data_IF_995279702589
#
_entry.id   IF_995279702589
#
_cell.length_a   1.000
_cell.length_b   1.000
_cell.length_c   1.000
_cell.angle_alpha   90.00
_cell.angle_beta   90.00
_cell.angle_gamma   90.00
#
_symmetry.space_group_name_H-M   'P 1'
#
loop_
_entity.id
_entity.type
_entity.pdbx_description
1 polymer ?
#
# COMPACT_ATOMS: atom_id res chain seq x y z
N UNK A 1 -64.54 35.34 6.71
CA UNK A 1 -64.10 33.85 7.28
C UNK A 1 -63.61 32.77 6.22
N UNK A 2 -62.44 32.52 6.73
CA UNK A 2 -61.52 31.47 5.87
C UNK A 2 -60.49 31.87 6.93
N UNK A 3 -60.32 30.45 7.57
CA UNK A 3 -59.62 29.89 8.75
C UNK A 3 -58.46 28.95 7.82
N UNK A 4 -57.43 29.21 8.03
CA UNK A 4 -56.10 28.48 7.35
C UNK A 4 -55.76 27.97 8.96
N UNK A 5 -55.81 26.71 9.00
CA UNK A 5 -55.27 25.34 9.65
C UNK A 5 -53.94 25.06 9.14
N UNK A 6 -53.00 25.55 9.11
CA UNK A 6 -51.70 24.21 8.49
C UNK A 6 -50.98 24.45 9.73
N UNK A 7 -50.70 23.10 10.10
CA UNK A 7 -49.78 22.32 10.80
C UNK A 7 -48.43 22.43 11.31
N UNK A 8 -48.97 23.17 12.80
CA UNK A 8 -47.28 23.06 13.87
C UNK A 8 -46.43 21.43 13.34
N UNK A 9 -45.42 21.64 12.40
CA UNK A 9 -44.09 20.82 12.70
C UNK A 9 -43.80 20.68 14.14
N UNK A 10 -44.10 19.42 14.79
CA UNK A 10 -42.78 19.36 15.68
C UNK A 10 -41.76 19.36 15.02
N UNK A 11 -40.78 20.18 15.47
CA UNK A 11 -39.62 20.35 15.77
C UNK A 11 -39.12 19.05 16.63
N UNK A 12 -38.71 17.71 15.65
CA UNK A 12 -37.87 17.21 16.20
C UNK A 12 -36.44 17.64 16.34
N UNK A 13 -35.85 17.90 17.26
CA UNK A 13 -34.70 18.33 17.50
C UNK A 13 -34.02 17.12 17.17
N UNK A 14 -32.96 16.59 16.03
CA UNK A 14 -32.40 15.73 16.55
C UNK A 14 -31.72 15.83 17.50
N UNK A 15 -32.16 14.83 18.45
CA UNK A 15 -30.89 14.26 19.15
C UNK A 15 -29.38 14.17 18.64
N UNK A 16 -28.75 14.93 18.66
CA UNK A 16 -27.37 14.87 18.44
C UNK A 16 -26.88 13.46 18.84
N UNK A 17 -26.66 12.87 17.90
CA UNK A 17 -25.23 11.37 17.86
C UNK A 17 -24.34 12.09 18.80
N UNK A 18 -24.18 12.19 20.17
CA UNK A 18 -23.20 12.49 20.86
C UNK A 18 -22.06 11.41 20.56
N UNK A 19 -21.20 11.49 20.31
CA UNK A 19 -19.64 10.38 20.54
C UNK A 19 -19.54 9.25 21.54
N UNK A 20 -19.63 8.34 20.66
CA UNK A 20 -19.18 6.66 21.24
C UNK A 20 -18.08 6.75 21.92
N UNK A 21 -16.69 7.80 21.92
CA UNK A 21 -15.68 7.88 22.82
C UNK A 21 -15.53 9.18 23.41
N UNK A 22 -15.96 9.61 24.78
CA UNK A 22 -16.83 10.64 25.50
C UNK A 22 -15.53 11.04 27.00
N UNK A 23 -14.62 9.49 27.58
CA UNK A 23 -13.78 9.58 28.51
C UNK A 23 -12.56 10.18 27.69
N UNK A 24 -11.60 10.70 27.87
CA UNK A 24 -10.41 11.05 27.44
C UNK A 24 -9.07 11.14 28.26
N UNK A 25 -7.79 9.72 28.05
CA UNK A 25 -7.24 9.99 28.77
C UNK A 25 -6.61 11.33 29.17
N UNK A 26 -5.07 11.03 30.13
CA UNK A 26 -4.13 11.89 29.76
C UNK A 26 -3.08 11.81 28.90
N UNK A 27 -2.17 12.56 28.29
CA UNK A 27 -1.62 12.23 26.99
C UNK A 27 -0.23 11.68 27.71
N UNK A 28 0.12 10.44 26.48
CA UNK A 28 1.11 9.64 26.55
C UNK A 28 2.38 9.45 25.85
N UNK A 29 3.02 8.74 25.79
CA UNK A 29 4.25 8.73 24.93
C UNK A 29 3.83 6.49 24.53
N UNK A 30 3.79 6.47 23.19
CA UNK A 30 3.76 5.10 23.04
C UNK A 30 4.95 5.32 23.29
N UNK A 31 5.37 3.37 23.61
CA UNK A 31 6.73 2.70 23.57
C UNK A 31 7.17 1.27 23.38
N UNK A 32 8.02 1.53 22.54
CA UNK A 32 8.35 0.34 21.66
C UNK A 32 9.00 -0.75 22.61
N UNK A 33 8.32 -2.12 22.15
CA UNK A 33 8.93 -3.24 23.20
C UNK A 33 9.21 -3.96 22.08
N UNK A 34 10.56 -4.52 21.95
CA UNK A 34 11.06 -5.04 20.74
C UNK A 34 12.61 -6.20 21.20
N UNK A 35 12.85 -7.54 20.41
CA UNK A 35 13.82 -8.09 21.32
C UNK A 35 15.60 -7.46 20.35
N UNK A 36 15.03 -6.33 19.23
CA UNK A 36 15.71 -5.87 19.07
C UNK A 36 16.21 -4.89 19.63
N UNK A 37 17.24 -4.85 20.78
CA UNK A 37 18.13 -4.29 21.63
C UNK A 37 18.16 -2.46 21.23
N UNK A 38 18.77 -2.22 19.77
CA UNK A 38 18.65 -0.86 19.15
C UNK A 38 17.55 -0.13 18.98
N UNK A 39 16.05 -0.58 19.24
CA UNK A 39 15.26 -0.14 19.18
C UNK A 39 14.14 -0.35 20.33
N UNK A 40 14.20 -1.17 21.08
CA UNK A 40 13.23 -1.30 22.43
C UNK A 40 13.63 -0.33 23.48
N UNK A 41 12.86 0.13 23.84
CA UNK A 41 12.53 1.59 24.48
C UNK A 41 12.23 2.63 23.68
N UNK A 42 12.34 2.69 22.40
CA UNK A 42 12.17 3.66 21.87
C UNK A 42 10.87 4.09 21.87
N UNK A 43 10.23 5.48 21.76
CA UNK A 43 8.96 5.91 21.95
C UNK A 43 8.66 6.26 19.91
N UNK A 44 7.57 5.70 20.38
CA UNK A 44 6.89 5.91 18.55
C UNK A 44 6.16 7.69 18.53
N UNK A 45 6.05 7.70 17.21
CA UNK A 45 5.76 9.28 16.25
C UNK A 45 4.88 9.11 15.09
N UNK A 46 4.48 10.66 15.24
CA UNK A 46 3.50 10.27 13.94
C UNK A 46 4.29 11.21 12.82
N UNK A 47 4.94 10.18 11.84
CA UNK A 47 5.33 10.53 10.64
C UNK A 47 4.46 11.09 9.46
N UNK A 48 5.12 11.90 9.18
CA UNK A 48 4.49 12.32 7.36
C UNK A 48 4.39 11.09 6.18
N UNK A 49 3.17 10.37 5.94
CA UNK A 49 3.02 9.47 5.02
C UNK A 49 2.66 10.31 3.27
N UNK A 50 1.97 11.14 3.84
CA UNK A 50 1.43 12.23 2.32
C UNK A 50 -0.26 12.33 2.59
N UNK A 51 -0.83 13.16 2.34
CA UNK A 51 -2.04 13.47 1.47
C UNK A 51 -2.82 13.83 2.86
N UNK A 52 -2.06 14.58 3.92
CA UNK A 52 -2.49 14.74 5.49
C UNK A 52 -2.58 13.61 6.41
N UNK A 53 -2.35 12.60 5.97
CA UNK A 53 -2.15 11.02 6.66
C UNK A 53 -1.09 11.34 7.31
N UNK A 54 -0.62 10.42 8.56
CA UNK A 54 0.46 10.42 9.27
C UNK A 54 0.42 8.56 9.49
N UNK A 55 1.41 8.01 9.92
CA UNK A 55 1.62 6.70 10.33
C UNK A 55 2.69 6.98 11.82
N UNK A 56 2.52 5.52 12.47
CA UNK A 56 3.89 4.90 13.85
C UNK A 56 4.85 4.92 13.19
N UNK A 57 6.07 6.00 13.81
CA UNK A 57 7.59 6.08 13.00
C UNK A 57 7.90 6.40 14.89
N UNK A 58 9.33 5.36 14.43
CA UNK A 58 10.55 5.43 15.60
C UNK A 58 10.80 7.31 15.99
N UNK A 59 10.82 7.82 16.84
CA UNK A 59 10.53 9.23 17.41
C UNK A 59 12.20 9.59 17.38
N UNK A 60 13.19 8.36 17.23
CA UNK A 60 14.47 8.78 16.77
C UNK A 60 15.16 7.87 15.87
N UNK A 61 14.64 7.57 15.16
CA UNK A 61 14.84 7.00 13.84
C UNK A 61 15.19 8.06 12.23
N UNK A 62 16.37 7.45 11.71
CA UNK A 62 16.74 8.24 10.48
C UNK A 62 15.81 7.51 9.45
N UNK A 63 14.98 8.70 8.75
CA UNK A 63 14.06 9.22 8.45
C UNK A 63 13.91 10.31 6.96
N UNK A 64 12.65 10.04 6.03
CA UNK A 64 12.32 11.18 5.05
C UNK A 64 12.14 12.21 5.68
N UNK A 65 11.09 11.87 7.11
CA UNK A 65 9.88 13.02 7.24
C UNK A 65 11.05 13.91 8.27
N UNK A 66 10.17 15.20 8.19
CA UNK A 66 11.18 16.46 8.80
C UNK A 66 10.26 16.86 10.07
N UNK A 67 11.31 17.67 11.25
CA UNK A 67 11.98 17.28 11.34
C UNK A 67 12.68 15.99 11.62
N UNK A 68 14.12 15.61 11.63
CA UNK A 68 14.63 14.57 11.71
C UNK A 68 16.13 14.80 12.19
N UNK A 69 16.03 13.89 13.31
CA UNK A 69 15.47 13.19 13.99
C UNK A 69 13.46 13.44 14.46
N UNK A 70 12.89 12.93 13.99
CA UNK A 70 11.02 12.52 14.41
C UNK A 70 11.26 13.13 15.80
N UNK A 71 10.83 14.18 16.46
CA UNK A 71 10.61 14.12 17.48
C UNK A 71 9.32 13.06 18.32
N UNK A 72 9.32 12.90 19.50
CA UNK A 72 8.19 11.96 20.34
C UNK A 72 6.82 12.64 20.00
N UNK A 73 5.94 11.79 19.78
CA UNK A 73 4.89 13.11 20.49
C UNK A 73 3.93 12.57 21.23
N UNK A 74 2.70 13.23 21.77
CA UNK A 74 2.00 12.44 22.92
C UNK A 74 0.84 12.33 21.65
N UNK A 75 0.37 10.92 22.43
CA UNK A 75 -1.29 10.41 22.41
C UNK A 75 -2.13 10.69 23.47
N UNK A 76 -3.38 10.84 23.05
CA UNK A 76 -4.46 10.43 24.22
C UNK A 76 -5.29 8.93 23.35
N UNK A 77 -5.79 8.41 24.40
CA UNK A 77 -6.78 7.14 24.55
C UNK A 77 -8.09 7.36 24.89
N UNK A 78 -9.26 7.01 23.61
CA UNK A 78 -10.16 8.11 24.12
C UNK A 78 -11.38 6.58 24.07
N UNK A 79 -12.40 6.37 25.37
CA UNK A 79 -12.92 5.31 25.60
C UNK A 79 -14.40 6.24 25.88
N UNK A 80 -15.27 5.19 25.94
CA UNK A 80 -17.00 5.19 26.25
C UNK A 80 -17.09 4.86 27.77
N UNK A 81 -17.68 6.21 28.56
CA UNK A 81 -18.24 5.99 29.62
C UNK A 81 -19.50 4.31 29.17
N UNK A 82 -19.51 3.71 28.28
CA UNK A 82 -20.95 2.64 27.95
C UNK A 82 -20.07 1.77 27.44
N UNK A 83 -19.15 1.16 27.11
CA UNK A 83 -18.37 0.90 26.00
C UNK A 83 -18.96 -0.64 25.46
N UNK A 84 -18.76 -0.83 24.49
CA UNK A 84 -19.26 -1.74 23.51
C UNK A 84 -18.55 -3.00 23.93
N UNK A 85 -18.95 -4.36 24.68
CA UNK A 85 -18.78 -4.93 25.43
C UNK A 85 -16.78 -5.17 25.87
N UNK A 86 -17.09 -5.14 27.01
CA UNK A 86 -15.92 -4.71 27.89
C UNK A 86 -15.15 -6.30 27.91
N UNK A 87 -13.79 -6.68 27.20
CA UNK A 87 -13.06 -7.56 27.70
C UNK A 87 -12.90 -7.33 28.96
N UNK A 88 -12.84 -7.55 30.87
CA UNK A 88 -12.37 -7.16 31.19
C UNK A 88 -10.74 -7.85 31.87
N UNK A 89 -10.58 -8.51 30.77
CA UNK A 89 -9.31 -9.00 31.20
C UNK A 89 -8.13 -8.84 29.53
N UNK A 90 -8.74 -7.99 28.38
CA UNK A 90 -8.10 -7.74 27.58
C UNK A 90 -8.29 -5.60 27.50
N UNK A 91 -8.74 -5.51 28.71
CA UNK A 91 -8.67 -4.00 28.53
C UNK A 91 -10.25 -3.04 28.04
N UNK A 92 -10.44 -1.90 28.68
CA UNK A 92 -11.51 -1.41 27.91
C UNK A 92 -11.50 -0.89 26.53
N UNK A 93 -12.11 -1.15 25.33
CA UNK A 93 -12.04 -1.03 24.28
C UNK A 93 -11.87 0.68 23.94
N UNK A 94 -11.21 1.16 22.50
CA UNK A 94 -11.30 2.61 22.92
C UNK A 94 -10.42 2.75 21.48
N UNK A 95 -10.10 4.42 21.32
CA UNK A 95 -9.07 4.65 20.27
C UNK A 95 -8.34 5.20 20.53
N UNK A 96 -7.07 4.89 19.64
CA UNK A 96 -6.01 5.51 19.68
C UNK A 96 -6.22 7.42 19.18
N UNK A 97 -5.69 8.01 19.75
CA UNK A 97 -5.68 9.45 18.87
C UNK A 97 -4.59 10.45 19.38
N UNK A 98 -4.12 11.41 18.30
CA UNK A 98 -3.86 12.52 18.22
C UNK A 98 -4.07 13.44 17.49
N UNK A 99 -3.18 14.47 17.73
CA UNK A 99 -3.68 15.69 17.11
C UNK A 99 -2.89 16.58 16.15
N UNK A 100 -2.77 16.48 14.72
CA UNK A 100 -1.89 16.97 14.03
C UNK A 100 -2.14 18.28 13.93
N UNK A 101 -1.16 19.30 14.15
CA UNK A 101 -0.67 20.51 14.18
C UNK A 101 -0.41 21.38 13.01
N UNK A 102 -1.35 21.95 12.50
CA UNK A 102 -1.49 23.01 11.08
C UNK A 102 -0.61 24.15 11.29
N UNK A 103 -0.96 25.02 10.66
CA UNK A 103 -0.60 26.92 11.00
C UNK A 103 -1.33 27.33 11.39
N UNK A 104 -2.85 26.78 10.89
CA UNK A 104 -3.56 27.35 10.98
C UNK A 104 -5.65 26.84 12.10
N UNK A 105 -4.77 25.15 12.26
CA UNK A 105 -6.14 24.82 13.34
C UNK A 105 -5.44 23.37 13.61
N UNK A 106 -6.26 23.06 14.80
CA UNK A 106 -5.72 21.76 14.87
C UNK A 106 -6.55 20.60 14.64
N UNK A 107 -6.19 19.56 13.83
CA UNK A 107 -6.29 18.32 12.91
C UNK A 107 -6.74 17.37 14.08
N UNK A 108 -7.42 16.62 14.47
CA UNK A 108 -7.73 15.41 15.48
C UNK A 108 -8.05 14.51 14.75
N UNK A 109 -7.18 13.38 14.93
CA UNK A 109 -6.50 11.99 13.97
C UNK A 109 -6.74 11.15 14.75
N UNK A 110 -6.79 9.78 14.32
CA UNK A 110 -7.19 8.64 15.10
C UNK A 110 -6.32 7.45 13.93
N UNK A 111 -5.89 6.31 14.85
CA UNK A 111 -5.43 5.68 14.66
C UNK A 111 -6.24 4.48 13.59
N UNK A 112 -5.78 3.95 12.64
CA UNK A 112 -6.51 2.96 11.48
C UNK A 112 -5.77 2.12 11.44
N UNK A 113 -6.01 1.11 11.17
CA UNK A 113 -4.90 -0.35 10.31
C UNK A 113 -5.47 -0.72 9.09
N UNK A 114 -5.00 -0.09 8.18
CA UNK A 114 -4.93 -0.75 6.71
C UNK A 114 -4.86 -1.96 6.39
N UNK A 115 -5.05 -2.99 6.06
CA UNK A 115 -4.69 -4.56 5.97
C UNK A 115 -4.87 -4.73 4.08
N UNK A 116 -4.08 -5.38 3.90
CA UNK A 116 -4.12 -5.70 2.65
C UNK A 116 -4.15 -6.71 2.82
N UNK A 117 -5.36 -7.67 1.95
CA UNK A 117 -5.53 -9.07 2.30
C UNK A 117 -4.76 -10.03 1.30
N UNK A 118 -3.90 -9.58 0.84
CA UNK A 118 -2.36 -10.24 -0.05
C UNK A 118 -1.18 -10.57 1.14
N UNK A 119 -1.13 -9.97 2.06
CA UNK A 119 -0.13 -9.91 3.31
C UNK A 119 -0.69 -9.86 4.34
N UNK A 120 0.02 -10.79 5.43
CA UNK A 120 0.25 -10.61 6.58
C UNK A 120 0.32 -9.46 7.76
N UNK A 121 0.50 -8.34 6.85
CA UNK A 121 1.01 -6.75 6.99
C UNK A 121 -0.57 -5.87 7.43
N UNK A 122 -0.26 -5.29 8.48
CA UNK A 122 -1.10 -3.47 8.46
C UNK A 122 -0.62 -2.89 8.93
N UNK A 123 -1.16 -1.85 7.94
CA UNK A 123 -0.23 -0.69 8.40
C UNK A 123 -1.08 0.41 9.19
N UNK A 124 -0.41 1.35 10.47
CA UNK A 124 -1.27 2.12 10.94
C UNK A 124 -0.76 3.24 10.30
N UNK A 125 -2.15 3.92 10.17
CA UNK A 125 -2.49 4.88 9.58
C UNK A 125 -3.02 6.22 10.51
N UNK A 126 -2.67 7.19 10.29
CA UNK A 126 -2.92 8.33 11.44
C UNK A 126 -3.95 9.11 10.55
N UNK A 127 -5.41 9.18 10.70
CA UNK A 127 -6.36 9.77 9.57
C UNK A 127 -7.35 10.72 10.59
N UNK A 128 -7.76 11.96 9.75
CA UNK A 128 -8.09 12.69 10.23
C UNK A 128 -9.44 12.41 10.51
N UNK A 129 -10.13 12.35 11.57
CA UNK A 129 -11.51 12.12 12.41
C UNK A 129 -11.31 10.63 13.31
N UNK A 130 -12.60 10.65 13.22
CA UNK A 130 -12.54 9.33 14.19
C UNK A 130 -13.67 7.72 13.55
N UNK A 131 -14.24 8.47 12.54
CA UNK A 131 -15.28 7.81 11.81
C UNK A 131 -15.11 5.94 11.34
N UNK A 132 -13.39 5.75 10.82
CA UNK A 132 -13.02 5.17 10.33
C UNK A 132 -11.77 4.34 11.72
N UNK A 133 -12.02 4.30 12.98
CA UNK A 133 -11.10 4.34 14.06
C UNK A 133 -10.89 2.81 14.06
N UNK A 134 -9.60 2.10 14.40
CA UNK A 134 -9.82 0.72 14.90
C UNK A 134 -9.40 0.89 16.62
N UNK A 135 -10.50 -0.17 16.59
CA UNK A 135 -10.75 -0.33 17.81
C UNK A 135 -9.17 -1.51 18.73
N UNK A 136 -9.04 -0.60 19.90
CA UNK A 136 -7.88 -0.62 19.92
C UNK A 136 -8.19 -1.35 22.24
N UNK A 137 -7.40 -1.46 23.02
CA UNK A 137 -7.41 -1.59 24.30
C UNK A 137 -5.84 -1.23 25.00
N UNK A 138 -5.97 -0.91 26.05
CA UNK A 138 -4.70 -1.63 26.97
C UNK A 138 -4.43 -2.39 27.79
N UNK A 139 -4.25 -3.05 28.00
CA UNK A 139 -4.23 -4.54 29.13
C UNK A 139 -3.83 -3.99 30.58
N UNK A 140 -4.03 -4.91 31.50
CA UNK A 140 -3.34 -4.54 32.71
C UNK A 140 -1.81 -4.19 32.61
N UNK A 141 -1.26 -4.53 31.67
CA UNK A 141 0.59 -4.27 31.77
C UNK A 141 0.16 -3.27 31.24
N UNK A 142 -0.19 -2.02 30.81
CA UNK A 142 -0.38 -0.85 29.74
C UNK A 142 -0.12 -1.47 28.14
N UNK A 143 -0.57 -2.54 27.75
CA UNK A 143 0.15 -2.94 26.48
C UNK A 143 -0.86 -2.67 25.97
N UNK A 144 -0.74 -1.74 24.42
CA UNK A 144 -1.91 -1.70 23.53
C UNK A 144 -2.12 -2.95 22.82
N UNK A 145 -3.31 -2.99 22.75
CA UNK A 145 -3.69 -4.94 22.02
C UNK A 145 -4.54 -3.85 20.91
N UNK A 146 -4.73 -4.70 19.88
CA UNK A 146 -6.10 -4.79 18.90
C UNK A 146 -7.10 -5.81 19.16
N UNK A 147 -7.99 -5.23 19.91
CA UNK A 147 -9.25 -6.38 19.91
C UNK A 147 -9.80 -7.16 18.34
N UNK A 148 -10.37 -8.19 18.34
CA UNK A 148 -11.21 -8.56 17.20
C UNK A 148 -11.78 -10.10 17.73
N UNK A 149 -12.82 -10.40 16.81
CA UNK A 149 -13.81 -11.28 16.88
C UNK A 149 -13.68 -12.70 16.30
N UNK A 150 -12.20 -12.51 15.11
CA UNK A 150 -11.98 -13.50 14.07
C UNK A 150 -10.56 -14.18 14.25
N UNK A 151 -10.59 -15.08 14.93
CA UNK A 151 -9.23 -16.03 15.00
C UNK A 151 -8.33 -16.24 13.54
N UNK A 152 -7.46 -14.75 13.84
CA UNK A 152 -6.29 -15.54 12.45
C UNK A 152 -5.27 -16.20 12.86
N UNK A 153 -5.00 -17.08 13.99
CA UNK A 153 -4.28 -17.94 14.17
C UNK A 153 -4.67 -19.26 13.32
N UNK A 154 -5.73 -19.50 13.35
CA UNK A 154 -6.64 -20.62 12.67
C UNK A 154 -6.83 -20.70 11.70
N UNK A 155 -6.83 -21.52 10.66
CA UNK A 155 -6.49 -22.24 9.40
C UNK A 155 -7.71 -23.18 8.99
N UNK A 156 -8.64 -22.47 8.39
CA UNK A 156 -9.36 -21.32 8.06
C UNK A 156 -9.59 -20.74 9.39
N UNK A 157 -9.25 -19.46 9.39
CA UNK A 157 -9.85 -17.85 10.04
C UNK A 157 -11.24 -18.43 10.76
N UNK A 158 -11.32 -18.59 12.11
CA UNK A 158 -12.98 -18.82 12.38
C UNK A 158 -13.30 -17.61 13.75
N UNK A 159 -14.63 -17.24 13.57
CA UNK A 159 -15.50 -16.22 14.49
C UNK A 159 -15.35 -16.63 15.84
N UNK A 160 -14.93 -16.54 16.80
CA UNK A 160 -14.86 -16.71 18.09
C UNK A 160 -14.97 -15.35 19.56
N UNK A 161 -15.07 -15.88 20.45
CA UNK A 161 -14.86 -14.66 21.17
C UNK A 161 -14.25 -13.83 21.18
N UNK A 162 -14.00 -12.00 21.82
CA UNK A 162 -13.14 -11.36 21.77
C UNK A 162 -11.39 -11.61 22.06
N UNK A 163 -10.63 -11.52 20.66
CA UNK A 163 -9.11 -11.95 21.17
C UNK A 163 -8.54 -10.53 21.47
N UNK A 164 -7.82 -10.48 21.74
CA UNK A 164 -6.53 -9.44 21.53
C UNK A 164 -4.90 -9.78 21.32
N UNK A 165 -4.68 -8.88 20.24
CA UNK A 165 -3.37 -9.40 19.49
C UNK A 165 -3.06 -8.37 19.98
N UNK A 166 -1.26 -8.40 20.63
CA UNK A 166 -0.68 -7.81 20.94
C UNK A 166 1.18 -7.77 20.03
N UNK A 167 0.87 -8.40 18.99
CA UNK A 167 1.82 -8.14 18.26
C UNK A 167 2.14 -6.92 16.59
N UNK A 168 2.40 -6.11 16.89
CA UNK A 168 2.87 -5.14 16.06
C UNK A 168 4.81 -5.49 15.96
N UNK A 169 4.87 -6.31 15.30
CA UNK A 169 6.35 -6.34 14.87
C UNK A 169 6.72 -4.77 13.71
N UNK A 170 7.68 -4.16 13.85
CA UNK A 170 8.06 -3.43 13.22
C UNK A 170 8.71 -4.01 12.07
N UNK A 171 8.75 -4.20 10.77
CA UNK A 171 9.58 -4.40 10.23
C UNK A 171 10.55 -3.14 9.73
N UNK A 172 11.26 -2.66 10.65
CA UNK A 172 12.43 -2.18 10.28
C UNK A 172 13.56 -2.52 9.40
N UNK A 173 13.26 -1.65 7.68
CA UNK A 173 14.31 -1.98 6.95
C UNK A 173 15.63 -1.15 7.64
N UNK A 174 16.14 -1.96 8.40
CA UNK A 174 17.61 -1.72 8.80
C UNK A 174 18.53 -1.45 7.55
N UNK A 175 19.02 0.14 7.67
CA UNK A 175 19.49 0.27 6.33
C UNK A 175 18.44 0.57 5.20
N UNK A 176 18.37 1.84 4.58
CA UNK A 176 17.73 2.05 3.29
C UNK A 176 19.00 1.91 2.52
N UNK A 177 18.74 0.61 2.10
CA UNK A 177 19.82 0.58 0.92
C UNK A 177 19.46 1.72 0.01
N UNK A 178 20.73 1.92 -0.59
CA UNK A 178 20.37 3.27 -1.86
C UNK A 178 19.26 3.32 -2.77
N UNK A 179 18.36 3.67 -2.77
CA UNK A 179 16.93 4.27 -3.33
C UNK A 179 17.29 3.76 -4.62
N UNK A 180 16.48 2.68 -4.86
CA UNK A 180 16.74 1.97 -6.68
C UNK A 180 15.81 2.49 -7.70
N UNK A 181 16.36 3.39 -8.39
CA UNK A 181 15.58 3.88 -9.44
C UNK A 181 15.25 3.18 -10.55
N UNK A 182 13.59 3.55 -10.21
CA UNK A 182 12.41 2.61 -11.39
C UNK A 182 13.01 3.40 -12.93
N UNK A 183 12.70 2.86 -14.01
CA UNK A 183 12.83 3.36 -15.32
C UNK A 183 11.50 4.22 -15.37
N UNK A 184 11.17 5.04 -16.87
CA UNK A 184 10.30 6.22 -17.10
C UNK A 184 9.08 5.44 -17.96
N UNK A 185 8.59 6.38 -18.35
CA UNK A 185 7.59 5.77 -19.32
C UNK A 185 7.65 5.16 -20.61
N UNK A 186 7.78 4.42 -21.27
CA UNK A 186 8.44 3.58 -22.68
C UNK A 186 8.00 4.32 -23.86
N UNK A 187 6.46 4.30 -23.87
CA UNK A 187 5.62 4.80 -24.86
C UNK A 187 5.98 6.23 -25.48
N UNK A 188 6.92 7.16 -24.34
CA UNK A 188 7.30 8.50 -24.57
C UNK A 188 8.80 8.78 -25.38
N UNK A 189 9.18 7.73 -24.93
CA UNK A 189 10.77 7.35 -25.47
C UNK A 189 10.60 6.64 -27.01
N UNK A 190 9.57 5.41 -26.95
CA UNK A 190 9.52 5.13 -28.31
C UNK A 190 8.97 6.21 -29.28
N UNK A 191 8.20 7.17 -28.82
CA UNK A 191 7.81 8.19 -29.58
C UNK A 191 8.81 8.92 -30.37
N UNK A 192 9.67 9.63 -29.10
CA UNK A 192 10.81 10.38 -29.57
C UNK A 192 11.66 9.37 -30.11
N UNK A 193 11.71 7.90 -30.17
CA UNK A 193 12.33 7.62 -31.33
C UNK A 193 12.16 7.50 -32.75
N UNK A 194 10.80 8.14 -33.21
CA UNK A 194 10.15 7.49 -34.13
C UNK A 194 9.72 6.05 -34.19
N UNK A 195 9.19 5.41 -33.40
CA UNK A 195 9.43 4.29 -33.27
C UNK A 195 7.81 3.93 -33.89
N UNK A 196 6.99 2.72 -34.13
CA UNK A 196 5.78 2.44 -34.45
C UNK A 196 5.27 2.15 -33.48
N UNK A 197 4.03 3.34 -33.16
CA UNK A 197 3.46 3.67 -32.25
C UNK A 197 1.90 3.90 -32.65
N UNK A 198 0.68 3.45 -32.39
CA UNK A 198 -0.56 3.71 -32.74
C UNK A 198 -1.58 2.76 -31.38
N UNK A 199 -2.74 3.54 -31.73
CA UNK A 199 -3.98 2.60 -30.93
C UNK A 199 -4.49 1.51 -32.37
N UNK A 200 -4.84 0.56 -31.25
CA UNK A 200 -4.98 0.13 -30.10
C UNK A 200 -4.10 -0.80 -29.75
N UNK A 201 -2.77 -0.81 -30.41
CA UNK A 201 -1.45 -1.66 -30.06
C UNK A 201 -0.60 -1.01 -29.02
N UNK A 202 -0.42 0.48 -28.78
CA UNK A 202 0.18 1.38 -28.34
C UNK A 202 1.80 0.95 -28.43
N UNK A 203 2.63 0.73 -27.38
CA UNK A 203 3.89 0.17 -27.61
C UNK A 203 3.76 -1.30 -27.55
N UNK A 204 3.14 -2.25 -27.66
CA UNK A 204 3.04 -3.44 -28.18
C UNK A 204 3.61 -3.54 -30.03
N UNK A 205 3.22 -2.58 -30.47
CA UNK A 205 3.18 -2.45 -31.79
C UNK A 205 4.83 -2.49 -32.46
N UNK A 206 5.57 -1.19 -31.04
CA UNK A 206 7.00 -0.79 -31.30
C UNK A 206 7.57 -2.51 -30.94
N UNK A 207 7.43 -2.89 -30.05
CA UNK A 207 7.80 -4.43 -30.06
C UNK A 207 7.36 -5.64 -31.11
N UNK A 208 6.24 -5.19 -32.30
CA UNK A 208 6.19 -6.18 -32.95
C UNK A 208 7.00 -5.90 -33.93
N UNK A 209 7.24 -4.72 -34.34
CA UNK A 209 7.53 -4.26 -35.80
C UNK A 209 9.04 -3.71 -35.57
N UNK A 210 9.47 -3.55 -34.38
CA UNK A 210 10.78 -2.31 -34.26
C UNK A 210 10.80 -3.00 -33.08
N UNK A 211 11.54 -3.87 -32.52
CA UNK A 211 11.89 -4.40 -31.31
C UNK A 211 13.70 -3.90 -30.86
N UNK A 212 14.34 -4.03 -31.96
CA UNK A 212 15.34 -2.67 -31.67
C UNK A 212 15.51 -1.23 -30.76
N UNK A 213 14.33 -0.99 -31.18
CA UNK A 213 14.23 0.31 -30.92
C UNK A 213 13.23 0.23 -29.23
N UNK A 214 12.95 -1.35 -28.70
CA UNK A 214 12.27 -0.87 -27.26
C UNK A 214 14.05 -1.79 -26.31
N UNK A 215 14.77 -2.25 -27.02
CA UNK A 215 16.00 -2.41 -26.71
C UNK A 215 17.02 -0.95 -26.15
N UNK A 216 17.21 -0.64 -27.22
CA UNK A 216 17.21 0.63 -27.28
C UNK A 216 17.01 1.87 -26.19
N UNK A 217 15.55 1.68 -25.71
CA UNK A 217 15.20 2.36 -24.90
C UNK A 217 15.31 1.85 -23.34
N UNK A 218 15.33 0.80 -23.24
CA UNK A 218 15.99 -0.33 -22.60
C UNK A 218 17.14 0.78 -21.60
N UNK A 219 18.28 0.46 -22.94
CA UNK A 219 19.55 1.54 -22.69
C UNK A 219 19.40 2.92 -22.27
N UNK A 220 18.92 3.66 -22.79
CA UNK A 220 19.08 4.92 -22.53
C UNK A 220 18.36 5.20 -20.88
N UNK A 221 17.59 4.33 -20.30
CA UNK A 221 17.15 4.66 -18.93
C UNK A 221 18.09 3.89 -18.15
N UNK A 222 18.65 2.78 -19.12
CA UNK A 222 20.12 2.48 -17.42
C UNK A 222 20.85 3.26 -17.71
N UNK A 223 21.56 3.99 -19.10
CA UNK A 223 22.10 5.11 -18.79
C UNK A 223 21.27 6.35 -17.91
N UNK A 224 20.63 7.01 -18.24
CA UNK A 224 20.18 7.69 -17.15
C UNK A 224 20.14 7.29 -15.87
N UNK A 225 20.12 6.21 -15.15
CA UNK A 225 20.52 5.64 -14.00
C UNK A 225 19.93 4.90 -13.40
N UNK A 226 18.89 4.63 -14.12
CA UNK A 226 17.51 3.26 -13.90
C UNK A 226 18.38 2.10 -13.45
N UNK A 227 18.26 1.62 -11.91
CA UNK A 227 18.85 0.50 -11.47
C UNK A 227 17.61 -0.34 -11.53
N UNK A 228 16.26 -0.27 -12.58
CA UNK A 228 15.37 -1.51 -12.23
C UNK A 228 14.48 -1.25 -13.46
N UNK A 229 14.43 -1.85 -14.65
CA UNK A 229 13.48 -1.48 -15.87
C UNK A 229 12.47 -2.29 -15.81
N UNK A 230 11.76 -1.88 -16.28
CA UNK A 230 10.59 -2.78 -16.41
C UNK A 230 10.31 -3.32 -18.16
N UNK A 231 9.69 -4.37 -18.42
CA UNK A 231 9.86 -4.95 -19.87
C UNK A 231 8.28 -4.11 -20.27
N UNK A 232 8.53 -4.32 -21.59
CA UNK A 232 7.60 -3.41 -22.30
C UNK A 232 6.16 -4.58 -22.85
N UNK A 233 5.24 -4.96 -21.67
CA UNK A 233 4.21 -5.88 -21.98
C UNK A 233 3.26 -5.34 -21.19
N UNK A 234 3.19 -4.10 -20.60
CA UNK A 234 1.70 -3.79 -20.51
C UNK A 234 0.87 -3.44 -21.78
N UNK A 235 1.10 -3.28 -22.99
CA UNK A 235 -0.19 -3.52 -23.95
C UNK A 235 -0.07 -4.72 -24.45
N UNK A 236 0.45 -5.73 -23.88
CA UNK A 236 0.53 -7.30 -24.39
C UNK A 236 -0.76 -8.14 -24.18
N UNK A 237 -1.85 -7.34 -24.06
CA UNK A 237 -3.32 -7.92 -23.44
C UNK A 237 -4.51 -7.80 -24.81
N UNK A 238 -5.57 -8.85 -24.63
CA UNK A 238 -6.38 -8.97 -25.25
C UNK A 238 -6.96 -7.46 -25.94
N UNK A 239 -7.18 -7.01 -24.50
CA UNK A 239 -7.61 -5.73 -24.90
C UNK A 239 -6.43 -4.30 -25.97
N UNK A 240 -5.78 -4.94 -26.09
CA UNK A 240 -4.67 -3.91 -26.77
C UNK A 240 -4.36 -4.33 -28.30
N UNK A 241 -4.08 -5.75 -27.97
CA UNK A 241 -3.51 -6.58 -29.37
C UNK A 241 -4.25 -7.76 -29.91
N UNK A 242 -6.32 -7.66 -29.24
CA UNK A 242 -6.98 -8.35 -29.88
C UNK A 242 -6.44 -9.75 -29.44
N UNK A 243 -8.16 -10.41 -29.21
CA UNK A 243 -8.37 -11.87 -28.21
C UNK A 243 -6.75 -13.25 -29.30
N UNK A 244 -7.64 -12.95 -30.53
CA UNK A 244 -6.58 -14.16 -31.81
C UNK A 244 -5.53 -14.12 -31.80
N UNK A 245 -4.58 -12.75 -31.51
CA UNK A 245 -3.29 -12.23 -31.26
C UNK A 245 -2.75 -12.76 -30.06
N UNK A 246 -3.33 -12.84 -29.22
CA UNK A 246 -3.19 -12.60 -27.86
C UNK A 246 -2.61 -14.49 -27.36
N UNK A 247 -3.56 -15.21 -28.16
CA UNK A 247 -3.59 -16.39 -27.90
C UNK A 247 -2.86 -17.10 -28.75
N UNK A 248 -2.15 -16.45 -30.34
CA UNK A 248 -1.45 -16.68 -31.16
C UNK A 248 0.20 -16.72 -31.03
N UNK A 249 0.37 -15.59 -30.14
CA UNK A 249 1.67 -14.80 -30.32
C UNK A 249 1.88 -13.95 -28.77
N UNK A 250 1.13 -13.70 -27.73
CA UNK A 250 1.23 -13.22 -26.30
C UNK A 250 1.92 -13.87 -26.45
N UNK A 251 2.12 -15.10 -25.70
CA UNK A 251 3.76 -15.71 -25.43
C UNK A 251 4.73 -15.25 -25.54
N UNK A 252 4.84 -15.46 -26.88
CA UNK A 252 6.39 -14.79 -27.87
C UNK A 252 6.41 -13.58 -27.56
N UNK A 253 5.30 -12.51 -28.04
CA UNK A 253 5.57 -11.50 -27.17
C UNK A 253 6.45 -10.96 -26.20
N UNK A 254 5.82 -11.63 -25.14
CA UNK A 254 5.70 -11.45 -23.54
C UNK A 254 7.33 -11.98 -23.40
N UNK A 255 7.69 -13.08 -24.12
CA UNK A 255 8.93 -13.92 -23.76
C UNK A 255 9.62 -12.34 -24.53
N UNK A 256 9.79 -12.25 -25.81
CA UNK A 256 10.53 -11.27 -26.27
C UNK A 256 10.94 -10.00 -25.33
N UNK A 257 10.08 -9.29 -25.11
CA UNK A 257 9.87 -8.14 -23.85
C UNK A 257 10.68 -8.12 -22.96
N UNK A 258 10.75 -9.54 -22.47
CA UNK A 258 11.36 -9.87 -20.69
C UNK A 258 12.89 -10.35 -21.88
N UNK A 259 13.09 -10.75 -23.06
CA UNK A 259 14.34 -11.11 -23.30
C UNK A 259 15.28 -9.73 -23.74
N UNK A 260 14.33 -9.14 -24.50
CA UNK A 260 14.87 -7.37 -24.77
C UNK A 260 15.86 -6.67 -23.50
N UNK A 261 15.07 -6.76 -22.43
CA UNK A 261 15.09 -6.15 -21.29
C UNK A 261 16.22 -6.65 -20.33
N UNK A 262 16.08 -7.96 -20.39
CA UNK A 262 17.11 -8.54 -20.03
C UNK A 262 18.51 -8.31 -20.17
N UNK A 263 18.64 -8.71 -21.81
CA UNK A 263 19.89 -8.52 -22.70
C UNK A 263 20.10 -6.67 -22.10
N UNK A 264 19.08 -5.88 -22.27
CA UNK A 264 19.76 -4.68 -21.97
C UNK A 264 20.44 -4.45 -20.74
N UNK A 265 19.81 -4.88 -19.66
CA UNK A 265 20.54 -5.02 -18.37
C UNK A 265 22.19 -5.80 -18.08
N UNK A 266 21.96 -6.92 -18.75
CA UNK A 266 23.31 -7.58 -18.66
C UNK A 266 24.10 -7.04 -19.86
N UNK A 267 23.84 -6.51 -20.59
CA UNK A 267 25.24 -5.75 -21.39
C UNK A 267 25.38 -4.74 -20.46
N UNK A 268 24.87 -3.89 -19.21
CA UNK A 268 25.45 -3.05 -18.79
C UNK A 268 26.13 -3.43 -17.54
N UNK A 269 25.50 -4.61 -16.64
CA UNK A 269 26.18 -5.16 -15.95
C UNK A 269 27.36 -5.81 -16.14
N UNK A 270 27.59 -6.14 -17.65
CA UNK A 270 29.08 -6.61 -17.94
C UNK A 270 29.92 -4.87 -18.28
N UNK A 271 29.40 -4.20 -19.19
CA UNK A 271 30.40 -3.16 -18.86
C UNK A 271 30.89 -2.21 -17.77
N UNK A 272 30.03 -2.02 -16.80
CA UNK A 272 30.31 -1.08 -15.75
C UNK A 272 30.19 -2.07 -14.39
N UNK A 273 30.00 -3.00 -14.73
CA UNK A 273 29.76 -3.59 -13.18
C UNK A 273 28.47 -3.01 -12.11
N UNK A 274 27.79 -2.68 -12.77
CA UNK A 274 26.46 -2.02 -12.09
C UNK A 274 25.23 -3.14 -12.20
N UNK A 275 24.83 -3.89 -11.23
CA UNK A 275 23.49 -4.86 -11.45
C UNK A 275 22.23 -4.27 -11.78
N UNK A 276 21.87 -4.24 -12.89
CA UNK A 276 20.58 -4.10 -13.65
C UNK A 276 19.34 -4.95 -13.04
N UNK A 277 18.10 -5.01 -11.96
CA UNK A 277 17.00 -5.70 -12.03
C UNK A 277 15.95 -5.23 -13.45
N UNK A 278 15.62 -6.31 -13.30
CA UNK A 278 14.84 -6.73 -14.07
C UNK A 278 13.25 -6.54 -13.69
N UNK A 279 12.05 -5.74 -14.12
CA UNK A 279 10.48 -6.58 -13.56
C UNK A 279 9.63 -6.88 -14.37
N UNK A 280 8.83 -7.80 -14.59
CA UNK A 280 7.92 -7.94 -15.46
C UNK A 280 6.75 -7.08 -15.18
N UNK A 281 6.30 -6.91 -16.37
CA UNK A 281 4.79 -5.70 -16.24
C UNK A 281 4.03 -6.83 -16.41
N UNK A 282 2.68 -6.56 -15.44
CA UNK A 282 1.59 -7.16 -15.47
C UNK A 282 0.57 -5.87 -15.35
N UNK A 283 -0.27 -5.90 -16.79
CA UNK A 283 -1.35 -4.96 -17.06
C UNK A 283 -2.61 -5.32 -16.37
N UNK A 284 -3.49 -4.28 -16.00
CA UNK A 284 -5.23 -4.88 -16.21
C UNK A 284 -5.62 -5.28 -17.14
N UNK A 285 -5.92 -7.35 -17.33
CA UNK A 285 -6.16 -7.38 -18.66
C UNK A 285 -7.14 -6.87 -19.53
N UNK A 286 -8.51 -6.25 -18.74
CA UNK A 286 -9.35 -5.57 -19.85
C UNK A 286 -9.85 -4.50 -19.80
N UNK A 287 -8.46 -3.21 -20.06
CA UNK A 287 -8.89 -1.93 -19.87
C UNK A 287 -8.22 -1.52 -18.59
N UNK A 288 -7.54 -0.53 -18.36
CA UNK A 288 -7.24 0.48 -17.77
C UNK A 288 -8.18 1.58 -17.27
N UNK A 289 -8.17 1.26 -15.91
CA UNK A 289 -9.28 2.88 -15.49
C UNK A 289 -10.78 2.30 -15.67
N UNK A 290 -11.23 0.77 -16.28
CA UNK A 290 -12.52 0.45 -16.28
C UNK A 290 -12.75 -0.50 -15.85
N UNK A 291 -13.17 -0.70 -14.46
CA UNK A 291 -13.76 -1.47 -13.34
C UNK A 291 -14.58 -2.53 -13.84
N UNK A 292 -15.77 -1.86 -14.49
CA UNK A 292 -17.02 -2.50 -14.97
C UNK A 292 -16.53 -3.82 -15.58
N UNK A 293 -15.09 -3.31 -16.62
CA UNK A 293 -15.04 -4.15 -17.71
C UNK A 293 -13.86 -5.70 -17.34
N UNK A 294 -13.64 -5.77 -15.63
CA UNK A 294 -12.98 -6.94 -15.25
C UNK A 294 -13.97 -7.92 -15.28
N UNK A 295 -13.23 -8.70 -15.45
CA UNK A 295 -13.74 -10.11 -15.59
C UNK A 295 -13.08 -11.35 -14.54
N UNK A 296 -13.55 -11.85 -13.14
CA UNK A 296 -11.97 -12.66 -12.22
C UNK A 296 -12.58 -14.05 -12.86
N UNK A 297 -13.61 -14.46 -14.07
CA UNK A 297 -13.47 -15.76 -14.24
C UNK A 297 -12.49 -15.76 -15.42
N UNK A 298 -11.99 -14.83 -15.99
CA UNK A 298 -10.93 -14.92 -17.31
C UNK A 298 -9.71 -14.25 -16.67
N UNK A 299 -9.57 -13.73 -15.80
CA UNK A 299 -7.96 -12.78 -15.42
C UNK A 299 -7.06 -13.59 -15.37
N UNK A 300 -7.04 -15.02 -14.69
CA UNK A 300 -5.96 -15.61 -14.06
C UNK A 300 -5.38 -16.39 -15.52
N UNK A 301 -6.15 -16.94 -16.36
CA UNK A 301 -5.51 -17.53 -18.08
C UNK A 301 -5.21 -16.46 -18.61
N UNK A 302 -5.17 -15.12 -18.52
CA UNK A 302 -4.61 -14.22 -19.35
C UNK A 302 -3.43 -14.03 -18.77
N UNK A 303 -3.20 -13.42 -17.12
CA UNK A 303 -2.08 -13.50 -16.83
C UNK A 303 -0.83 -14.80 -16.31
N UNK A 304 -1.49 -15.72 -16.32
CA UNK A 304 -0.36 -16.91 -16.30
C UNK A 304 0.14 -17.20 -17.70
N UNK A 305 -0.06 -16.46 -18.82
CA UNK A 305 0.44 -16.46 -20.58
C UNK A 305 1.99 -15.62 -20.18
N UNK A 306 1.37 -13.99 -19.49
CA UNK A 306 2.54 -13.51 -19.44
C UNK A 306 3.23 -13.63 -18.31
N UNK A 307 3.08 -14.38 -17.20
CA UNK A 307 3.88 -14.60 -15.80
C UNK A 307 4.71 -15.77 -16.40
N UNK A 308 4.66 -16.68 -17.03
CA UNK A 308 5.31 -18.05 -17.42
C UNK A 308 6.25 -17.50 -18.55
N UNK A 309 5.70 -15.99 -19.62
CA UNK A 309 6.70 -15.88 -20.81
C UNK A 309 7.55 -14.97 -20.17
N UNK A 310 7.43 -14.19 -18.75
CA UNK A 310 8.35 -13.57 -18.48
C UNK A 310 9.22 -13.88 -17.90
N UNK A 311 8.76 -14.99 -16.54
CA UNK A 311 9.59 -15.27 -15.68
C UNK A 311 11.12 -15.35 -16.01
N UNK A 312 11.62 -15.93 -17.49
CA UNK A 312 13.10 -16.25 -17.83
C UNK A 312 13.72 -15.03 -17.95
N UNK A 313 12.99 -13.77 -18.07
CA UNK A 313 13.69 -12.46 -18.76
C UNK A 313 13.78 -11.34 -17.55
N UNK A 314 12.68 -11.56 -16.58
CA UNK A 314 12.28 -10.59 -15.81
C UNK A 314 13.09 -11.10 -14.44
N UNK A 315 13.33 -12.70 -14.47
CA UNK A 315 14.62 -12.75 -13.16
C UNK A 315 12.96 -13.34 -11.89
N UNK A 316 11.76 -13.03 -12.39
CA UNK A 316 11.01 -13.20 -11.24
C UNK A 316 10.97 -14.50 -10.27
N UNK A 317 11.74 -13.59 -9.09
CA UNK A 317 11.23 -14.46 -7.64
C UNK A 317 10.66 -13.44 -7.21
N UNK A 318 9.90 -12.36 -7.05
CA UNK A 318 10.02 -11.25 -6.33
C UNK A 318 8.87 -10.43 -6.89
N UNK A 319 7.46 -10.60 -6.68
CA UNK A 319 6.26 -9.64 -7.12
C UNK A 319 6.96 -8.77 -5.92
N UNK A 320 6.93 -7.07 -6.15
CA UNK A 320 7.17 -6.23 -5.17
C UNK A 320 6.16 -4.89 -5.01
N UNK A 321 5.24 -5.13 -4.27
CA UNK A 321 4.45 -3.62 -3.65
C UNK A 321 4.97 -2.44 -2.42
N UNK A 322 4.61 -2.04 -2.42
CA UNK A 322 5.33 -0.49 -1.52
C UNK A 322 5.90 -0.89 -0.09
N UNK A 323 6.89 -0.25 0.34
CA UNK A 323 6.42 -0.72 2.24
C UNK A 323 6.88 0.22 2.62
N UNK A 324 5.40 0.20 3.74
CA UNK A 324 5.05 0.86 5.46
C UNK A 324 5.23 -0.24 6.21
N UNK A 325 5.24 0.91 7.64
CA UNK A 325 5.65 -0.20 8.24
C UNK A 325 4.58 -0.90 8.88
N UNK A 326 4.57 -2.26 8.73
CA UNK A 326 3.14 -2.98 9.41
C UNK A 326 2.82 -4.01 10.41
N UNK A 327 2.14 -3.82 10.93
CA UNK A 327 1.98 -5.11 11.91
C UNK A 327 1.56 -6.40 11.64
N UNK A 328 2.43 -7.34 11.68
CA UNK A 328 2.28 -8.67 11.25
C UNK A 328 1.59 -9.33 12.29
N UNK A 329 0.26 -9.66 11.61
CA UNK A 329 -0.36 -10.62 11.93
C UNK A 329 -0.03 -11.89 12.04
N UNK A 330 -0.68 -12.71 12.65
CA UNK A 330 -0.07 -13.91 12.69
C UNK A 330 -0.79 -14.94 11.63
N UNK A 331 -0.57 -15.86 10.75
CA UNK A 331 -0.63 -16.62 9.51
C UNK A 331 -0.89 -17.89 10.12
#
# INVERSE_FOLDING_TARGET
>A
MKITFSALLPFLAAAHAQLFYNETSAPFNLVLTSDNSTINGTTLSACHTGAALESLCLSQGGGVSNPNPLPAVQFNFNTSTDPFTPNATLGTPGILTWTLKTSSFDVPSSVYFFYDPTTDAALPLLKPGQDDSQILAFDDQDRLNVQGYVDYTANPPNSTSVKAYYRCQAALRQKMATPLILDGGMSRELMRLNAPFRQPEWSALALIEAPHLVKQVHHDFIAAGADIITTNSYALVPFHIGEERFWKQGAELAALAGRLAREAADAETTAIGRKILVAGSLPPIFGSYEPQKFDESRVQEYLAVLVVALAPGAGCNKVYRKASLGCILPG
#
